data_IF_857399949400
#
_entry.id   IF_857399949400
#
_cell.length_a   1.000
_cell.length_b   1.000
_cell.length_c   1.000
_cell.angle_alpha   90.00
_cell.angle_beta   90.00
_cell.angle_gamma   90.00
#
_symmetry.space_group_name_H-M   'P 1'
#
loop_
_entity.id
_entity.type
_entity.pdbx_description
1 polymer ?
#
# COMPACT_ATOMS: atom_id res chain seq x y z
N UNK A 1 -23.11 2.41 17.18
CA UNK A 1 -21.63 2.72 16.64
C UNK A 1 -21.19 1.88 14.97
N UNK A 2 -21.71 0.57 14.84
CA UNK A 2 -21.21 -0.08 13.82
C UNK A 2 -21.97 0.64 12.72
N UNK A 3 -22.92 0.99 12.35
CA UNK A 3 -23.20 1.73 11.01
C UNK A 3 -22.81 3.46 10.94
N UNK A 4 -22.25 3.57 11.77
CA UNK A 4 -21.43 5.38 12.15
C UNK A 4 -20.10 4.69 11.55
N UNK A 5 -19.57 3.37 11.97
CA UNK A 5 -18.00 2.87 11.35
C UNK A 5 -18.55 2.31 9.92
N UNK A 6 -20.00 2.11 9.02
CA UNK A 6 -19.94 1.91 8.05
C UNK A 6 -20.38 2.73 7.00
N UNK A 7 -20.77 3.97 7.75
CA UNK A 7 -21.20 5.42 7.08
C UNK A 7 -19.60 5.61 6.62
N UNK A 8 -18.65 6.08 7.69
CA UNK A 8 -17.32 6.26 7.45
C UNK A 8 -16.55 5.43 6.41
N UNK A 9 -16.78 4.00 6.90
CA UNK A 9 -15.81 3.05 6.02
C UNK A 9 -16.53 3.93 4.24
N UNK A 10 -17.76 3.73 4.22
CA UNK A 10 -18.48 3.77 2.35
C UNK A 10 -18.46 5.21 1.96
N UNK A 11 -17.83 5.88 3.11
CA UNK A 11 -17.74 7.35 2.27
C UNK A 11 -19.67 7.96 1.76
N UNK A 12 -20.51 7.43 2.64
CA UNK A 12 -22.00 7.68 1.82
C UNK A 12 -22.28 7.09 0.62
N UNK A 13 -21.21 5.84 0.12
CA UNK A 13 -21.80 5.47 -1.09
C UNK A 13 -22.16 3.92 -0.45
N UNK A 14 -23.25 3.39 -1.07
CA UNK A 14 -23.96 2.24 -1.13
C UNK A 14 -23.82 1.79 -2.64
N UNK A 15 -23.44 0.49 -2.37
CA UNK A 15 -23.09 -0.17 -3.86
C UNK A 15 -22.93 -1.84 -2.94
N UNK A 16 -23.26 -2.44 -4.08
CA UNK A 16 -23.31 -4.23 -3.51
C UNK A 16 -21.20 -4.71 -3.37
N UNK A 17 -20.96 -5.34 -2.35
CA UNK A 17 -19.55 -5.84 -2.52
C UNK A 17 -18.68 -5.90 -3.87
N UNK A 18 -19.64 -6.65 -4.65
CA UNK A 18 -19.48 -7.12 -5.87
C UNK A 18 -19.41 -6.02 -7.10
N UNK A 19 -19.98 -5.32 -7.27
CA UNK A 19 -20.33 -4.23 -8.55
C UNK A 19 -19.55 -3.15 -8.08
N UNK A 20 -18.98 -3.12 -6.87
CA UNK A 20 -18.35 -1.90 -6.47
C UNK A 20 -16.91 -1.88 -7.27
N UNK A 21 -15.40 -2.73 -6.74
CA UNK A 21 -14.77 -3.38 -7.35
C UNK A 21 -14.45 -2.96 -9.08
N UNK A 22 -15.68 -3.20 -9.91
CA UNK A 22 -16.23 -3.48 -10.86
C UNK A 22 -16.40 -1.92 -11.53
N UNK A 23 -16.80 -0.90 -10.47
CA UNK A 23 -17.24 0.22 -10.63
C UNK A 23 -15.94 1.18 -10.79
N UNK A 24 -14.87 0.47 -9.93
CA UNK A 24 -13.53 1.58 -9.77
C UNK A 24 -12.65 1.18 -11.03
N UNK A 25 -12.85 0.06 -11.52
CA UNK A 25 -12.16 -0.50 -13.22
C UNK A 25 -12.11 0.14 -14.26
N UNK A 26 -14.34 0.25 -14.05
CA UNK A 26 -15.24 1.08 -15.03
C UNK A 26 -15.39 2.50 -14.65
N UNK A 27 -15.02 3.22 -14.37
CA UNK A 27 -15.65 4.85 -13.77
C UNK A 27 -16.74 4.85 -14.48
N UNK A 28 -17.33 4.68 -15.71
CA UNK A 28 -18.64 5.12 -16.56
C UNK A 28 -19.72 3.91 -15.25
N UNK A 29 -19.52 3.05 -15.24
CA UNK A 29 -20.51 2.13 -14.49
C UNK A 29 -20.62 3.26 -12.94
N UNK A 30 -19.97 4.19 -12.77
CA UNK A 30 -20.31 4.60 -11.26
C UNK A 30 -21.22 5.78 -11.13
N UNK A 31 -21.64 5.90 -12.46
CA UNK A 31 -22.43 6.97 -12.86
C UNK A 31 -24.26 6.23 -13.02
N UNK A 32 -23.93 4.90 -12.94
CA UNK A 32 -25.68 4.05 -12.94
C UNK A 32 -26.36 3.95 -11.76
N UNK A 33 -27.32 4.80 -11.70
CA UNK A 33 -28.06 4.94 -10.58
C UNK A 33 -28.56 3.62 -9.72
N UNK A 34 -28.53 2.74 -10.41
CA UNK A 34 -29.23 1.26 -9.82
C UNK A 34 -27.95 0.42 -9.57
N UNK A 35 -27.24 1.10 -9.94
CA UNK A 35 -25.48 0.36 -9.41
C UNK A 35 -24.99 0.47 -8.22
N UNK A 36 -24.75 2.07 -8.33
CA UNK A 36 -24.55 2.97 -7.31
C UNK A 36 -25.05 4.16 -6.79
N UNK A 37 -25.29 4.12 -5.52
CA UNK A 37 -26.59 5.18 -4.41
C UNK A 37 -25.33 5.85 -3.45
N UNK A 38 -25.59 7.34 -4.04
CA UNK A 38 -24.82 8.49 -3.12
C UNK A 38 -25.82 8.53 -2.37
N UNK A 39 -25.44 8.77 -1.19
CA UNK A 39 -26.45 9.18 0.09
C UNK A 39 -25.67 10.64 -0.35
N UNK A 40 -27.34 11.62 -0.57
CA UNK A 40 -27.58 12.64 -0.91
C UNK A 40 -26.95 13.22 0.35
N UNK A 41 -25.77 14.32 0.67
CA UNK A 41 -25.76 14.84 1.93
C UNK A 41 -27.04 16.27 2.17
N UNK A 42 -27.70 15.93 2.53
CA UNK A 42 -28.69 17.34 3.16
C UNK A 42 -27.62 18.21 3.43
N UNK A 43 -27.97 19.44 3.07
CA UNK A 43 -26.73 20.49 2.93
C UNK A 43 -27.44 20.78 4.51
N UNK A 44 -26.80 21.04 5.40
CA UNK A 44 -26.78 22.14 6.38
C UNK A 44 -26.77 23.36 6.01
N UNK A 45 -27.67 23.99 5.70
CA UNK A 45 -27.80 25.28 5.24
C UNK A 45 -28.62 26.23 6.21
N UNK A 46 -28.30 27.20 7.18
CA UNK A 46 -28.08 27.73 8.01
C UNK A 46 -29.10 27.24 8.98
N UNK A 47 -28.17 26.51 10.12
CA UNK A 47 -28.85 26.42 11.46
C UNK A 47 -27.82 27.77 12.98
N UNK A 48 -27.84 28.88 12.05
CA UNK A 48 -27.08 29.79 12.43
C UNK A 48 -27.75 31.11 12.10
N UNK A 49 -29.01 31.60 12.52
CA UNK A 49 -29.76 32.67 12.64
C UNK A 49 -31.25 32.53 13.21
N UNK A 50 -31.29 32.21 14.82
CA UNK A 50 -32.52 32.61 15.51
C UNK A 50 -32.35 34.01 15.85
N UNK A 51 -32.76 34.51 15.42
CA UNK A 51 -33.20 36.26 15.81
C UNK A 51 -34.64 36.32 15.47
N UNK A 52 -35.27 36.25 16.88
CA UNK A 52 -36.76 36.84 16.92
C UNK A 52 -37.63 37.28 15.64
N UNK A 53 -39.07 36.66 15.35
CA UNK A 53 -40.12 37.19 16.04
C UNK A 53 -41.41 36.11 15.21
N UNK A 54 -42.17 36.22 15.87
CA UNK A 54 -43.57 35.77 16.17
C UNK A 54 -43.99 35.95 15.10
N UNK A 55 -44.40 34.87 14.09
CA UNK A 55 -45.95 34.79 13.08
C UNK A 55 -46.05 33.55 12.79
N UNK A 56 -47.56 33.09 13.27
CA UNK A 56 -47.98 31.86 12.48
C UNK A 56 -48.85 31.86 10.96
N UNK A 57 -47.73 31.04 10.22
CA UNK A 57 -48.52 30.98 9.14
C UNK A 57 -48.03 29.30 8.54
N UNK A 58 -48.83 28.46 8.03
CA UNK A 58 -47.99 27.07 7.75
C UNK A 58 -47.52 27.13 6.71
N UNK A 59 -46.19 26.91 6.58
CA UNK A 59 -44.96 27.03 5.47
C UNK A 59 -45.34 25.72 4.75
N UNK A 60 -45.47 25.89 3.41
CA UNK A 60 -45.49 24.16 2.90
C UNK A 60 -44.24 23.88 2.96
N UNK A 61 -43.96 22.60 2.86
CA UNK A 61 -42.84 21.45 2.81
C UNK A 61 -42.00 21.80 1.82
N UNK A 62 -41.00 23.14 1.74
CA UNK A 62 -39.66 23.65 1.00
C UNK A 62 -39.30 22.22 0.17
N UNK A 63 -39.40 22.43 -1.22
CA UNK A 63 -38.71 22.23 -1.66
C UNK A 63 -37.12 21.84 -1.53
N UNK A 64 -36.67 20.81 -0.85
CA UNK A 64 -35.62 20.19 -0.44
C UNK A 64 -34.50 20.12 -2.08
N UNK A 65 -34.40 21.50 -2.22
CA UNK A 65 -33.29 21.12 -3.45
C UNK A 65 -31.72 20.66 -3.17
N UNK A 66 -32.22 19.05 -3.44
CA UNK A 66 -31.05 17.86 -3.33
C UNK A 66 -30.31 18.63 -4.61
N UNK A 67 -29.13 19.32 -4.44
CA UNK A 67 -27.61 19.49 -5.64
C UNK A 67 -27.40 18.25 -5.67
N UNK A 68 -27.91 17.88 -6.92
CA UNK A 68 -26.75 16.79 -6.90
C UNK A 68 -25.18 17.35 -8.05
N UNK A 69 -24.68 16.40 -6.51
CA UNK A 69 -23.18 16.24 -7.10
C UNK A 69 -22.59 16.61 -8.69
N UNK A 70 -21.50 16.95 -8.88
CA UNK A 70 -21.10 16.73 -9.99
C UNK A 70 -20.02 15.47 -10.34
N UNK A 71 -20.39 15.26 -11.37
CA UNK A 71 -19.56 13.73 -11.47
C UNK A 71 -18.44 13.65 -11.26
N UNK A 72 -17.78 14.98 -11.51
CA UNK A 72 -16.26 14.87 -11.18
C UNK A 72 -15.82 14.75 -9.50
N UNK A 73 -17.22 15.35 -9.02
CA UNK A 73 -17.17 15.19 -7.11
C UNK A 73 -17.09 14.14 -6.91
N UNK A 74 -18.41 13.36 -7.42
CA UNK A 74 -18.77 11.99 -7.50
C UNK A 74 -17.58 10.84 -7.28
N UNK A 75 -16.82 11.33 -8.29
CA UNK A 75 -15.67 10.19 -8.77
C UNK A 75 -14.64 10.61 -7.31
N UNK A 76 -14.01 11.77 -7.07
CA UNK A 76 -13.41 12.20 -6.14
C UNK A 76 -13.92 11.75 -4.76
N UNK A 77 -15.28 11.75 -4.52
CA UNK A 77 -15.72 11.05 -2.79
C UNK A 77 -15.49 9.62 -3.10
N UNK A 78 -15.37 9.05 -4.52
CA UNK A 78 -15.34 7.23 -4.42
C UNK A 78 -14.15 7.21 -4.66
N UNK A 79 -12.86 7.42 -5.22
CA UNK A 79 -11.98 7.32 -4.94
C UNK A 79 -10.86 7.60 -3.56
N UNK A 80 -11.50 8.87 -3.07
CA UNK A 80 -10.95 9.28 -1.44
C UNK A 80 -11.44 8.17 -0.11
N UNK A 81 -12.91 7.72 -0.87
CA UNK A 81 -12.78 6.16 0.61
C UNK A 81 -12.27 5.59 0.68
N UNK A 82 -12.49 5.31 1.75
CA UNK A 82 -11.35 3.94 2.49
C UNK A 82 -11.49 2.72 2.04
N UNK A 83 -12.80 2.11 1.46
CA UNK A 83 -13.44 0.87 0.61
C UNK A 83 -12.67 1.56 -0.82
N UNK A 84 -12.40 2.67 -1.37
CA UNK A 84 -11.63 2.60 -2.96
C UNK A 84 -10.34 2.16 -2.41
N UNK A 85 -9.93 2.75 -1.73
CA UNK A 85 -8.37 2.59 -1.41
C UNK A 85 -8.16 1.47 -1.01
N UNK A 86 -8.88 0.85 -0.53
CA UNK A 86 -8.86 -0.78 0.35
C UNK A 86 -8.79 -1.81 -0.62
N UNK A 87 -9.97 -1.61 -1.91
CA UNK A 87 -9.90 -2.45 -3.23
C UNK A 87 -8.71 -1.81 -4.26
N UNK A 88 -8.39 -1.02 -4.36
CA UNK A 88 -7.75 -0.91 -5.53
C UNK A 88 -6.16 -0.95 -5.10
N UNK A 89 -5.87 -1.39 -3.78
CA UNK A 89 -4.54 -1.69 -2.99
C UNK A 89 -4.91 -3.49 -2.87
N UNK A 90 -5.76 -3.82 -2.99
CA UNK A 90 -6.14 -4.86 -2.74
C UNK A 90 -5.63 -5.78 -4.61
N UNK A 91 -5.98 -4.99 -5.14
CA UNK A 91 -6.05 -5.38 -6.53
C UNK A 91 -4.33 -5.30 -6.70
N UNK A 92 -4.04 -3.92 -6.81
CA UNK A 92 -2.50 -4.13 -7.02
C UNK A 92 -1.82 -5.29 -6.40
N UNK A 93 -2.06 -5.52 -5.04
CA UNK A 93 -1.35 -6.34 -4.46
C UNK A 93 -1.72 -8.01 -5.29
N UNK A 94 -3.09 -8.32 -5.88
CA UNK A 94 -3.11 -9.34 -6.88
C UNK A 94 -1.98 -9.10 -7.91
N UNK A 95 -2.07 -8.13 -8.75
CA UNK A 95 -1.34 -7.97 -10.19
C UNK A 95 -0.25 -8.38 -9.98
N UNK A 96 0.72 -7.68 -8.62
CA UNK A 96 1.73 -7.46 -8.51
C UNK A 96 2.45 -8.93 -8.09
N UNK A 97 1.30 -9.84 -7.20
CA UNK A 97 1.67 -11.06 -7.17
C UNK A 97 1.90 -12.04 -8.06
N UNK A 98 0.71 -11.77 -9.16
CA UNK A 98 0.83 -12.76 -9.98
C UNK A 98 2.05 -11.99 -11.62
N UNK A 99 2.24 -11.06 -11.33
CA UNK A 99 3.34 -10.37 -12.48
C UNK A 99 4.59 -11.26 -11.62
N UNK A 100 4.85 -11.06 -10.07
CA UNK A 100 6.07 -11.73 -9.67
C UNK A 100 6.18 -13.17 -9.92
N UNK A 101 5.14 -13.92 -9.44
CA UNK A 101 5.55 -15.66 -9.94
C UNK A 101 6.03 -15.62 -11.30
N UNK A 102 4.64 -14.68 -12.72
CA UNK A 102 4.94 -14.76 -13.90
C UNK A 102 6.63 -14.81 -14.23
N UNK A 103 7.44 -13.32 -14.16
CA UNK A 103 8.92 -13.21 -13.71
C UNK A 103 9.70 -14.58 -13.08
N UNK A 104 9.51 -14.87 -11.69
CA UNK A 104 10.01 -15.92 -11.34
C UNK A 104 10.22 -17.35 -12.06
N UNK A 105 8.76 -17.79 -12.43
CA UNK A 105 8.96 -18.74 -12.86
C UNK A 105 9.16 -18.86 -14.65
N UNK A 106 9.34 -17.67 -14.99
CA UNK A 106 9.84 -17.89 -16.85
C UNK A 106 10.87 -16.71 -17.26
N UNK A 107 11.35 -15.84 -16.37
CA UNK A 107 12.27 -14.60 -16.57
C UNK A 107 13.53 -14.80 -15.87
N UNK A 108 13.32 -15.18 -14.60
CA UNK A 108 14.49 -15.46 -13.80
C UNK A 108 15.34 -16.77 -13.89
N UNK A 109 16.28 -16.08 -14.54
CA UNK A 109 17.96 -17.39 -15.08
C UNK A 109 19.27 -16.88 -15.02
N UNK A 110 19.34 -18.18 -15.07
CA UNK A 110 21.84 -17.77 -15.06
C UNK A 110 21.59 -16.70 -16.31
N UNK A 111 21.04 -15.87 -16.67
CA UNK A 111 21.15 -15.35 -17.66
C UNK A 111 21.25 -13.47 -17.37
N UNK A 112 21.80 -12.82 -18.04
CA UNK A 112 21.87 -11.40 -17.32
C UNK A 112 20.34 -10.64 -17.28
N UNK A 113 20.13 -9.44 -16.52
CA UNK A 113 18.99 -9.42 -15.99
C UNK A 113 18.14 -8.64 -16.91
N UNK A 114 17.03 -9.80 -17.07
CA UNK A 114 15.65 -9.21 -17.96
C UNK A 114 15.35 -8.28 -17.65
N UNK A 115 14.71 -7.36 -18.70
CA UNK A 115 13.51 -6.13 -18.16
C UNK A 115 12.58 -6.50 -17.44
N UNK A 116 12.46 -7.67 -17.26
CA UNK A 116 10.86 -8.29 -16.48
C UNK A 116 10.98 -8.20 -14.94
N UNK A 117 12.60 -8.38 -14.56
CA UNK A 117 13.10 -8.92 -13.24
C UNK A 117 13.51 -6.87 -12.97
N UNK A 118 14.09 -6.49 -13.65
CA UNK A 118 14.22 -5.21 -13.38
C UNK A 118 13.01 -3.75 -13.02
N UNK A 119 11.60 -4.12 -13.45
CA UNK A 119 10.06 -3.74 -13.36
C UNK A 119 9.95 -4.30 -12.00
N UNK A 120 10.18 -5.70 -11.88
CA UNK A 120 10.07 -6.34 -10.61
C UNK A 120 10.61 -5.79 -9.31
N UNK A 121 11.91 -5.65 -9.24
CA UNK A 121 12.75 -5.05 -8.13
C UNK A 121 12.37 -3.66 -8.24
N UNK A 122 12.26 -3.41 -8.46
CA UNK A 122 11.40 -1.18 -8.25
C UNK A 122 10.56 -1.72 -7.96
N UNK A 123 9.31 -1.99 -8.05
CA UNK A 123 8.30 -2.63 -7.78
C UNK A 123 8.46 -3.22 -6.33
N UNK A 124 9.07 -4.14 -5.97
CA UNK A 124 9.09 -4.47 -4.41
C UNK A 124 10.20 -3.81 -4.31
N UNK A 125 11.14 -3.10 -4.40
CA UNK A 125 11.60 -1.95 -3.22
C UNK A 125 10.83 -0.88 -3.04
N UNK A 126 9.89 -0.28 -3.96
CA UNK A 126 9.20 0.81 -3.76
C UNK A 126 8.34 0.43 -2.78
N UNK A 127 7.41 -0.71 -2.75
CA UNK A 127 6.53 -1.93 -1.88
C UNK A 127 7.44 -1.69 -0.34
N UNK A 128 8.41 -2.58 -0.39
CA UNK A 128 9.21 -2.40 0.82
C UNK A 128 9.36 -1.34 1.50
N UNK A 129 9.63 -0.24 0.77
CA UNK A 129 9.64 1.19 1.37
C UNK A 129 8.82 1.63 1.88
N UNK A 130 7.68 1.78 1.04
CA UNK A 130 6.45 2.18 1.92
C UNK A 130 5.73 1.56 3.06
N UNK A 131 5.95 0.22 3.40
CA UNK A 131 5.61 -0.55 4.34
C UNK A 131 6.80 0.19 5.76
N UNK A 132 7.92 -0.15 5.15
CA UNK A 132 8.68 0.27 6.29
C UNK A 132 8.48 1.73 6.90
N UNK A 133 8.09 3.00 5.66
CA UNK A 133 8.18 4.14 6.19
C UNK A 133 6.76 4.52 6.78
N UNK A 134 5.34 3.63 6.79
CA UNK A 134 4.36 3.28 7.16
C UNK A 134 4.74 2.68 8.97
N UNK A 135 5.50 1.77 8.95
CA UNK A 135 6.04 1.74 10.41
C UNK A 135 6.90 2.39 11.15
N UNK A 136 7.73 3.29 10.35
CA UNK A 136 8.57 4.45 10.54
C UNK A 136 7.26 5.75 11.18
N UNK A 137 6.62 5.93 10.18
CA UNK A 137 5.99 7.25 10.75
C UNK A 137 4.45 6.84 12.12
N UNK A 138 4.39 5.70 11.60
CA UNK A 138 3.64 5.10 13.46
C UNK A 138 4.05 4.92 14.54
N UNK A 139 5.57 4.59 14.25
CA UNK A 139 6.44 4.72 15.65
C UNK A 139 6.58 6.57 15.86
N UNK A 140 7.19 7.22 15.21
CA UNK A 140 7.15 8.67 15.49
C UNK A 140 6.19 9.45 16.03
N UNK A 141 4.89 8.87 15.69
CA UNK A 141 3.36 9.75 15.97
C UNK A 141 3.41 9.29 17.07
N UNK A 142 3.27 8.74 17.51
CA UNK A 142 2.06 7.63 18.92
C UNK A 142 2.76 7.34 20.10
N UNK A 143 3.99 7.84 19.98
CA UNK A 143 4.82 7.52 21.65
C UNK A 143 4.78 6.18 22.02
N UNK A 144 5.88 5.93 22.52
CA UNK A 144 6.26 4.71 23.58
C UNK A 144 5.31 3.31 23.49
N UNK A 145 4.35 4.27 24.53
CA UNK A 145 3.01 3.53 24.87
C UNK A 145 2.38 2.45 23.42
N UNK A 146 1.62 3.35 22.08
CA UNK A 146 1.29 3.24 21.41
C UNK A 146 2.16 2.08 20.48
N UNK A 147 3.30 2.62 20.52
CA UNK A 147 4.16 1.82 19.60
C UNK A 147 4.71 0.56 20.19
N UNK A 148 4.73 0.22 21.36
CA UNK A 148 4.55 -1.55 22.17
C UNK A 148 3.91 -1.62 21.74
N UNK A 149 2.03 -1.28 21.03
CA UNK A 149 0.95 -2.43 21.13
C UNK A 149 1.34 -2.54 19.57
N UNK A 150 1.55 -1.74 18.74
CA UNK A 150 2.14 -1.92 17.33
C UNK A 150 2.89 -2.90 17.37
N UNK A 151 3.90 -2.95 18.20
CA UNK A 151 5.23 -3.81 17.73
C UNK A 151 4.78 -5.19 18.84
N UNK A 152 3.54 -5.39 19.07
CA UNK A 152 2.97 -6.81 19.67
C UNK A 152 2.65 -7.63 18.99
N UNK A 153 2.31 -6.81 17.93
CA UNK A 153 1.47 -7.48 16.74
C UNK A 153 2.82 -8.22 15.39
N UNK A 154 2.31 -9.65 15.44
CA UNK A 154 2.86 -10.62 14.34
C UNK A 154 2.90 -10.30 13.22
N UNK A 155 1.45 -9.33 12.81
CA UNK A 155 1.48 -8.86 11.26
C UNK A 155 2.80 -7.61 10.79
N UNK A 156 3.07 -6.72 11.88
CA UNK A 156 3.64 -6.32 11.85
C UNK A 156 5.37 -6.16 11.51
N UNK A 157 5.91 -7.38 12.48
CA UNK A 157 6.88 -8.15 12.22
C UNK A 157 6.87 -8.71 10.64
N UNK A 158 6.07 -9.86 10.43
CA UNK A 158 6.03 -10.05 9.44
C UNK A 158 6.61 -9.79 7.69
N UNK A 159 6.00 -7.98 8.19
CA UNK A 159 5.68 -7.53 7.03
C UNK A 159 7.41 -6.76 7.02
N UNK A 160 7.45 -6.18 8.55
CA UNK A 160 9.09 -5.69 8.53
C UNK A 160 10.09 -6.29 7.75
N UNK A 161 9.77 -7.95 8.16
CA UNK A 161 10.90 -9.43 8.19
C UNK A 161 10.88 -9.51 6.36
N UNK A 162 9.59 -9.65 5.63
CA UNK A 162 9.62 -9.59 4.46
C UNK A 162 9.77 -8.99 3.57
N UNK A 163 9.98 -7.04 3.77
CA UNK A 163 10.82 -5.87 2.84
C UNK A 163 12.14 -6.06 3.46
N UNK A 164 12.73 -6.46 4.61
CA UNK A 164 14.26 -7.07 5.00
C UNK A 164 14.83 -8.08 3.88
N UNK A 165 13.81 -9.22 3.63
CA UNK A 165 13.89 -10.29 3.32
C UNK A 165 14.23 -10.24 1.98
N UNK A 166 13.00 -9.39 1.05
CA UNK A 166 12.81 -9.20 -0.27
C UNK A 166 14.66 -8.00 -1.03
N UNK A 167 14.55 -7.31 0.33
CA UNK A 167 16.04 -6.19 -0.19
C UNK A 167 16.91 -7.55 -0.18
N UNK A 168 17.44 -7.93 0.91
CA UNK A 168 18.29 -9.03 1.03
C UNK A 168 18.94 -9.96 -0.37
N UNK A 169 17.41 -10.55 -0.65
CA UNK A 169 17.70 -11.32 -1.90
C UNK A 169 17.98 -10.48 -3.05
N UNK A 170 17.02 -9.22 -3.59
CA UNK A 170 17.90 -7.92 -4.15
C UNK A 170 19.53 -8.28 -4.68
N UNK A 171 19.31 -7.70 -3.17
CA UNK A 171 21.24 -7.20 -2.98
C UNK A 171 22.02 -8.53 -3.60
N UNK A 172 21.55 -9.71 -3.08
CA UNK A 172 22.07 -10.94 -3.60
C UNK A 172 22.47 -11.02 -4.98
N UNK A 173 21.06 -11.20 -5.61
CA UNK A 173 20.83 -11.37 -6.93
C UNK A 173 21.84 -10.65 -7.70
N UNK A 174 21.64 -9.19 -7.20
CA UNK A 174 22.68 -7.95 -7.99
C UNK A 174 24.13 -8.97 -7.62
N UNK A 175 24.66 -9.12 -6.86
CA UNK A 175 25.92 -9.46 -6.20
C UNK A 175 26.51 -10.62 -6.80
N UNK A 176 25.79 -11.53 -6.83
CA UNK A 176 25.77 -12.91 -7.69
C UNK A 176 25.23 -12.82 -9.06
N UNK A 177 25.29 -12.27 -9.69
CA UNK A 177 25.04 -11.71 -11.16
C UNK A 177 26.53 -12.40 -12.16
N UNK A 178 25.73 -12.62 -13.22
CA UNK A 178 27.35 -13.28 -14.27
C UNK A 178 28.51 -12.57 -14.15
N UNK A 179 28.53 -11.04 -14.07
CA UNK A 179 29.49 -10.34 -13.81
C UNK A 179 30.51 -10.19 -12.80
N UNK A 180 30.31 -11.52 -12.11
CA UNK A 180 30.89 -11.32 -10.88
C UNK A 180 32.59 -11.73 -10.55
N UNK A 181 33.43 -10.61 -11.22
CA UNK A 181 34.11 -10.12 -10.96
C UNK A 181 34.44 -9.53 -9.34
N UNK A 182 33.74 -9.56 -8.66
CA UNK A 182 33.71 -9.32 -7.33
C UNK A 182 33.30 -10.43 -6.73
N UNK A 183 32.16 -11.42 -7.10
CA UNK A 183 32.37 -13.27 -6.20
C UNK A 183 34.24 -13.33 -6.08
N UNK A 184 34.39 -13.53 -6.99
CA UNK A 184 35.98 -13.68 -7.46
C UNK A 184 37.05 -12.62 -6.13
N UNK A 185 36.59 -11.62 -6.13
CA UNK A 185 37.49 -10.60 -4.78
C UNK A 185 36.84 -10.72 -3.70
N UNK A 186 35.73 -11.01 -3.57
CA UNK A 186 35.37 -11.06 -2.18
C UNK A 186 35.64 -12.50 -1.69
N UNK A 187 35.65 -13.79 -2.50
CA UNK A 187 36.41 -15.43 -1.87
C UNK A 187 38.19 -15.13 -2.13
N UNK A 188 38.76 -14.07 -2.91
CA UNK A 188 39.95 -13.92 -2.83
C UNK A 188 40.18 -12.67 -1.30
N UNK A 189 39.30 -12.12 -1.08
CA UNK A 189 39.42 -11.37 0.34
C UNK A 189 39.34 -12.21 1.66
N UNK A 190 38.16 -13.06 1.84
CA UNK A 190 38.14 -13.97 2.44
C UNK A 190 39.48 -15.26 2.23
N UNK A 191 39.73 -15.54 1.72
CA UNK A 191 40.94 -16.60 1.29
C UNK A 191 42.18 -16.00 1.91
N UNK A 192 42.51 -14.69 1.66
CA UNK A 192 43.41 -14.44 1.99
C UNK A 192 43.72 -13.60 3.69
N UNK A 193 42.45 -13.62 4.16
CA UNK A 193 42.53 -13.47 5.78
C UNK A 193 42.37 -14.85 6.47
N UNK A 194 42.45 -16.05 5.93
CA UNK A 194 42.57 -17.01 6.60
C UNK A 194 43.55 -17.85 6.31
N UNK A 195 44.80 -17.33 5.02
CA UNK A 195 46.52 -17.78 4.99
C UNK A 195 47.11 -16.86 6.19
N UNK A 196 46.39 -15.75 6.52
CA UNK A 196 47.65 -15.04 7.10
C UNK A 196 47.62 -15.84 9.01
N UNK A 197 47.03 -16.27 8.83
CA UNK A 197 46.74 -17.00 10.54
C UNK A 197 47.82 -18.70 10.74
N UNK A 198 48.73 -18.58 10.04
CA UNK A 198 49.94 -19.87 9.79
C UNK A 198 50.73 -19.39 10.46
N UNK A 199 51.36 -19.74 11.48
CA UNK A 199 53.16 -19.22 11.94
C UNK A 199 53.86 -20.01 11.86
N UNK A 200 54.80 -19.56 10.74
CA UNK A 200 56.11 -20.14 10.56
C UNK A 200 56.72 -20.79 11.57
N UNK A 201 57.23 -22.21 10.78
CA UNK A 201 57.63 -23.26 11.59
C UNK A 201 59.14 -22.85 11.49
N UNK A 202 60.59 -22.66 12.26
CA UNK A 202 61.58 -22.17 11.38
C UNK A 202 62.41 -23.44 11.23
N UNK A 203 62.58 -23.49 10.20
CA UNK A 203 63.42 -24.51 9.24
C UNK A 203 64.49 -24.66 9.86
N UNK A 204 65.36 -25.64 10.47
CA UNK A 204 66.79 -25.84 11.08
C UNK A 204 67.48 -26.84 10.04
N UNK A 205 68.15 -25.68 9.50
CA UNK A 205 69.63 -26.29 8.38
C UNK A 205 70.64 -27.23 9.03
N UNK A 206 70.76 -28.12 8.62
CA UNK A 206 71.72 -28.86 9.40
C UNK A 206 73.63 -28.63 9.28
#
# INVERSE_FOLDING_TARGET
>A
MQDYVHSEWTNGLDASPFIFPMGLLFPPLLFVKSLFRFEEQTGSSSMDQQTTSDSKEPLDPAEVIVKEASPLKKLEQVYSSPRAKYNLNLLSYMALTIYATYTAIYHIGPAPFSIYEVILYVLLVALSFDDLMLVFRLWCRYGRYLARFFFSLPLVWIEVLSSLLIIICICLRIALGPDSLTVNGFIAALGKSTIAMLPLRPKHVP
#
